data_IF_915435260834
#
_entry.id   IF_915435260834
#
_cell.length_a   1.000
_cell.length_b   1.000
_cell.length_c   1.000
_cell.angle_alpha   90.00
_cell.angle_beta   90.00
_cell.angle_gamma   90.00
#
_symmetry.space_group_name_H-M   'P 1'
#
loop_
_entity.id
_entity.type
_entity.pdbx_description
1 polymer ?
#
# COMPACT_ATOMS: atom_id res chain seq x y z
N UNK A 1 17.19 -6.33 9.17
CA UNK A 1 16.09 -7.26 8.51
C UNK A 1 15.19 -6.06 7.91
N UNK A 2 14.47 -5.27 8.84
CA UNK A 2 13.49 -4.57 8.01
C UNK A 2 13.61 -3.83 7.07
N UNK A 3 14.81 -3.23 6.31
CA UNK A 3 15.15 -2.78 5.55
C UNK A 3 14.97 -3.42 3.97
N UNK A 4 15.43 -4.58 4.39
CA UNK A 4 15.18 -5.55 2.63
C UNK A 4 14.00 -5.69 2.83
N UNK A 5 12.69 -6.05 3.79
CA UNK A 5 11.75 -6.22 3.56
C UNK A 5 10.89 -4.87 2.80
N UNK A 6 11.40 -4.10 3.57
CA UNK A 6 10.69 -2.90 2.93
C UNK A 6 10.98 -2.52 1.46
N UNK A 7 12.45 -2.97 1.21
CA UNK A 7 13.03 -2.55 -0.38
C UNK A 7 12.13 -3.63 -1.30
N UNK A 8 11.87 -4.67 -0.70
CA UNK A 8 11.39 -6.18 -1.55
C UNK A 8 9.44 -5.43 -1.44
N UNK A 9 9.05 -5.25 -0.71
CA UNK A 9 7.57 -4.38 -0.41
C UNK A 9 7.43 -3.28 -1.24
N UNK A 10 8.25 -2.52 -1.64
CA UNK A 10 8.64 -1.38 -2.54
C UNK A 10 8.72 -1.96 -4.14
N UNK A 11 9.67 -2.92 -4.37
CA UNK A 11 9.69 -3.29 -5.12
C UNK A 11 8.06 -3.81 -6.30
N UNK A 12 7.85 -4.84 -5.29
CA UNK A 12 6.45 -5.21 -5.41
C UNK A 12 5.41 -4.69 -6.15
N UNK A 13 4.90 -3.67 -4.87
CA UNK A 13 4.23 -2.51 -5.27
C UNK A 13 3.89 -1.99 -6.36
N UNK A 14 5.67 -1.63 -6.95
CA UNK A 14 5.24 -0.75 -8.00
C UNK A 14 5.05 -2.12 -9.10
N UNK A 15 5.77 -3.11 -9.37
CA UNK A 15 5.26 -4.31 -10.60
C UNK A 15 3.69 -4.47 -10.24
N UNK A 16 3.33 -4.82 -8.86
CA UNK A 16 2.03 -5.06 -9.22
C UNK A 16 0.98 -4.10 -9.56
N UNK A 17 1.25 -2.77 -9.32
CA UNK A 17 0.42 -1.61 -9.73
C UNK A 17 0.51 -1.65 -11.17
N UNK A 18 1.45 -1.71 -11.93
CA UNK A 18 2.11 -1.79 -13.83
C UNK A 18 0.68 -2.79 -14.09
N UNK A 19 1.51 -4.12 -13.48
CA UNK A 19 0.58 -5.27 -13.77
C UNK A 19 -0.82 -5.06 -14.13
N UNK A 20 -1.23 -5.05 -12.35
CA UNK A 20 -2.85 -4.52 -12.44
C UNK A 20 -3.55 -3.10 -13.31
N UNK A 21 -2.37 -2.52 -13.40
CA UNK A 21 -2.88 -0.85 -14.63
C UNK A 21 -3.29 -1.67 -15.88
N UNK A 22 -2.15 -2.39 -16.55
CA UNK A 22 -2.31 -3.15 -17.53
C UNK A 22 -3.32 -4.27 -17.79
N UNK A 23 -4.22 -4.83 -17.28
CA UNK A 23 -5.06 -5.85 -17.15
C UNK A 23 -5.84 -5.18 -16.71
N UNK A 24 -6.50 -4.26 -15.99
CA UNK A 24 -7.63 -3.03 -15.74
C UNK A 24 -7.82 -2.58 -17.38
N UNK A 25 -6.90 -2.11 -17.67
CA UNK A 25 -7.01 -1.42 -19.56
C UNK A 25 -7.26 -2.42 -20.79
N UNK A 26 -7.66 -3.93 -20.21
CA UNK A 26 -7.60 -5.15 -20.98
C UNK A 26 -9.53 -5.67 -20.63
N UNK A 27 -9.90 -5.89 -19.03
CA UNK A 27 -10.81 -6.15 -18.70
C UNK A 27 -11.49 -5.50 -17.72
N UNK A 28 -10.87 -4.38 -17.57
CA UNK A 28 -11.86 -3.93 -16.53
C UNK A 28 -11.19 -3.55 -15.23
N UNK A 29 -11.44 -2.14 -14.29
CA UNK A 29 -10.72 -2.02 -13.44
C UNK A 29 -11.41 -3.07 -11.97
N UNK A 30 -12.80 -3.34 -12.16
CA UNK A 30 -13.65 -3.71 -10.95
C UNK A 30 -13.08 -5.03 -11.32
N UNK A 31 -12.87 -5.99 -12.69
CA UNK A 31 -12.78 -7.10 -12.67
C UNK A 31 -11.54 -7.54 -12.79
N UNK A 32 -10.37 -6.76 -12.96
CA UNK A 32 -8.75 -6.87 -12.05
C UNK A 32 -8.69 -6.77 -10.71
N UNK A 33 -9.81 -5.77 -9.95
CA UNK A 33 -9.48 -6.35 -8.73
C UNK A 33 -10.06 -7.41 -8.36
N UNK A 34 -11.20 -8.31 -8.51
CA UNK A 34 -11.81 -9.46 -8.35
C UNK A 34 -10.55 -10.20 -8.50
N UNK A 35 -9.89 -9.98 -10.00
CA UNK A 35 -9.11 -11.23 -10.14
C UNK A 35 -7.88 -11.13 -9.09
N UNK A 36 -7.53 -9.89 -8.83
CA UNK A 36 -6.51 -10.34 -7.74
C UNK A 36 -6.62 -10.53 -6.46
N UNK A 37 -7.44 -9.77 -6.34
CA UNK A 37 -7.81 -10.45 -5.05
C UNK A 37 -8.32 -12.05 -4.49
N UNK A 38 -8.81 -12.66 -5.40
CA UNK A 38 -9.26 -13.88 -5.72
C UNK A 38 -7.51 -15.10 -5.70
N UNK A 39 -7.13 -14.26 -6.35
CA UNK A 39 -4.79 -15.28 -7.10
C UNK A 39 -4.64 -14.85 -5.56
N UNK A 40 -4.41 -13.88 -4.95
CA UNK A 40 -3.66 -13.44 -3.36
C UNK A 40 -4.57 -14.12 -2.27
N UNK A 41 -5.54 -14.14 -2.80
CA UNK A 41 -6.58 -15.22 -1.50
C UNK A 41 -5.76 -16.88 -1.75
N UNK A 42 -5.92 -17.37 -2.92
CA UNK A 42 -5.88 -18.66 -3.10
C UNK A 42 -4.44 -18.92 -2.81
N UNK A 43 -3.47 -17.73 -3.02
CA UNK A 43 -1.77 -17.91 -2.64
C UNK A 43 -2.15 -17.71 -0.78
N UNK A 44 -2.30 -17.17 -0.14
CA UNK A 44 -2.19 -16.86 1.07
C UNK A 44 -2.96 -18.27 1.72
N UNK A 45 -4.13 -18.73 1.47
CA UNK A 45 -4.58 -19.90 1.69
C UNK A 45 -3.63 -21.44 1.55
N UNK A 46 -2.98 -21.22 0.88
CA UNK A 46 -2.36 -22.38 0.17
C UNK A 46 -0.30 -22.48 1.27
N UNK A 47 -0.16 -20.87 1.38
CA UNK A 47 0.87 -20.76 2.22
C UNK A 47 0.70 -21.17 3.89
N UNK A 48 -0.54 -20.56 4.18
CA UNK A 48 -1.39 -20.40 5.53
C UNK A 48 -1.51 -22.40 6.18
N UNK A 49 -1.85 -23.07 5.22
CA UNK A 49 -1.99 -24.35 5.37
C UNK A 49 -0.59 -24.89 5.39
N UNK A 50 0.55 -24.59 4.65
CA UNK A 50 1.81 -25.24 5.03
C UNK A 50 2.67 -24.40 6.21
N UNK A 51 2.46 -23.11 5.90
CA UNK A 51 3.26 -22.75 7.18
C UNK A 51 3.04 -21.70 8.48
N UNK A 52 1.34 -21.56 8.10
CA UNK A 52 0.25 -21.02 9.27
C UNK A 52 0.93 -22.08 10.08
N UNK A 53 1.48 -21.17 11.18
CA UNK A 53 1.35 -20.98 12.69
C UNK A 53 -0.04 -20.72 13.89
N UNK A 54 -0.47 -19.78 13.39
CA UNK A 54 -1.92 -18.76 13.51
C UNK A 54 -2.92 -19.38 13.82
N UNK A 55 -3.68 -19.26 14.51
CA UNK A 55 -5.22 -19.91 14.87
C UNK A 55 -6.57 -18.89 14.38
N UNK A 56 -7.15 -18.98 13.50
CA UNK A 56 -8.35 -18.48 12.90
C UNK A 56 -9.65 -18.44 13.88
N UNK A 57 -9.32 -19.20 15.24
CA UNK A 57 -10.37 -19.01 16.44
C UNK A 57 -10.21 -17.29 17.19
N UNK A 58 -9.36 -17.19 16.94
CA UNK A 58 -8.95 -16.23 17.70
C UNK A 58 -9.49 -15.06 17.03
N UNK A 59 -9.86 -14.95 15.70
CA UNK A 59 -10.58 -13.92 15.05
C UNK A 59 -11.88 -13.24 16.20
N UNK A 60 -11.88 -14.14 16.35
CA UNK A 60 -13.39 -13.48 17.40
C UNK A 60 -12.48 -12.52 19.15
N UNK A 61 -11.31 -12.59 19.17
CA UNK A 61 -11.17 -11.86 19.98
C UNK A 61 -10.56 -10.61 19.28
N UNK A 62 -10.27 -10.92 18.43
CA UNK A 62 -9.57 -9.12 17.49
C UNK A 62 -10.51 -8.22 17.37
N UNK A 63 -10.27 -6.84 17.20
CA UNK A 63 -10.85 -5.73 17.27
C UNK A 63 -11.28 -6.20 15.35
N UNK A 64 -12.64 -5.69 15.62
CA UNK A 64 -13.47 -5.58 14.14
C UNK A 64 -12.68 -4.60 12.88
N UNK A 65 -12.40 -3.75 13.85
CA UNK A 65 -11.70 -2.68 13.08
C UNK A 65 -10.38 -3.33 12.22
N UNK A 66 -9.63 -4.18 12.32
CA UNK A 66 -8.48 -4.56 11.85
C UNK A 66 -9.04 -5.38 10.79
N UNK A 67 -10.05 -6.04 10.53
CA UNK A 67 -10.38 -6.74 9.95
C UNK A 67 -10.98 -6.46 8.67
N UNK A 68 -10.70 -4.94 8.71
CA UNK A 68 -11.41 -4.07 7.04
C UNK A 68 -9.83 -4.15 6.33
N UNK A 69 -8.56 -4.72 6.65
CA UNK A 69 -7.70 -4.62 5.72
C UNK A 69 -7.67 -5.00 4.65
N UNK A 70 -8.75 -6.38 4.28
CA UNK A 70 -9.16 -7.09 2.75
C UNK A 70 -10.10 -5.85 2.21
N UNK A 71 -11.08 -4.81 2.91
CA UNK A 71 -11.63 -3.95 2.12
C UNK A 71 -10.89 -2.68 1.59
N UNK A 72 -9.61 -2.05 2.88
CA UNK A 72 -8.60 -1.23 2.09
C UNK A 72 -7.93 -2.08 1.15
N UNK A 73 -7.62 -3.39 0.90
CA UNK A 73 -7.25 -3.53 -0.20
C UNK A 73 -7.63 -3.84 -1.23
N UNK A 74 -9.11 -3.58 -1.61
CA UNK A 74 -9.89 -3.19 -2.59
C UNK A 74 -9.67 -1.61 -3.33
N UNK A 75 -10.09 -1.11 -2.05
CA UNK A 75 -9.47 0.43 -2.52
C UNK A 75 -7.87 0.78 -2.98
N UNK A 76 -7.05 0.62 -2.44
CA UNK A 76 -5.90 0.31 -2.65
C UNK A 76 -5.63 -0.05 -4.54
N UNK A 77 -5.77 -0.91 -4.51
CA UNK A 77 -5.51 -1.83 -5.67
C UNK A 77 -6.82 -0.82 -6.67
N UNK A 78 -7.86 -0.54 -6.20
CA UNK A 78 -8.53 0.29 -7.44
C UNK A 78 -8.01 2.18 -7.83
N UNK A 79 -7.52 2.50 -6.85
CA UNK A 79 -6.73 3.97 -6.59
C UNK A 79 -5.57 3.78 -7.03
N UNK A 80 -5.07 2.99 -6.54
CA UNK A 80 -3.80 2.70 -7.61
C UNK A 80 -3.55 2.26 -9.36
N UNK A 81 -4.68 1.69 -9.85
CA UNK A 81 -4.78 1.47 -10.99
C UNK A 81 -4.93 2.78 -11.52
N UNK A 82 -6.36 3.60 -11.00
CA UNK A 82 -6.73 4.96 -11.77
C UNK A 82 -5.64 5.71 -11.32
N UNK A 83 -4.68 6.00 -10.79
CA UNK A 83 -3.45 6.68 -10.50
C UNK A 83 -2.50 6.24 -11.38
N UNK A 84 -1.78 5.58 -11.82
CA UNK A 84 -1.16 5.18 -12.55
C UNK A 84 -1.58 4.87 -13.94
N UNK A 85 -2.54 4.47 -14.19
CA UNK A 85 -3.17 4.88 -15.71
C UNK A 85 -3.50 6.67 -15.58
N UNK A 86 -3.55 6.99 -15.20
CA UNK A 86 -3.98 8.64 -15.34
C UNK A 86 -2.94 9.70 -15.64
N UNK A 87 -1.86 9.39 -14.74
CA UNK A 87 -0.79 9.20 -14.26
C UNK A 87 0.82 9.51 -14.91
N UNK A 88 0.63 8.12 -15.03
CA UNK A 88 2.01 7.06 -15.36
C UNK A 88 2.66 6.72 -14.09
N UNK A 89 3.33 5.65 -14.54
CA UNK A 89 3.51 4.72 -13.23
C UNK A 89 4.83 5.57 -12.12
N UNK A 90 5.62 6.18 -12.25
CA UNK A 90 6.70 6.81 -11.46
C UNK A 90 6.15 8.21 -10.60
N UNK A 91 5.05 8.83 -11.62
CA UNK A 91 4.42 10.17 -10.87
C UNK A 91 3.62 9.59 -10.06
N UNK A 92 2.77 8.82 -10.29
CA UNK A 92 1.62 8.06 -9.39
C UNK A 92 1.63 7.25 -8.13
N UNK A 93 3.21 6.53 -8.75
CA UNK A 93 3.76 5.84 -7.19
C UNK A 93 4.41 7.02 -6.01
N UNK A 94 4.67 7.73 -6.92
CA UNK A 94 5.64 9.06 -6.22
C UNK A 94 4.32 9.21 -4.76
N UNK A 95 3.18 9.64 -5.79
CA UNK A 95 2.25 10.52 -4.94
C UNK A 95 1.96 10.06 -3.81
N UNK A 96 1.63 8.27 -4.11
CA UNK A 96 1.01 7.52 -2.89
C UNK A 96 1.97 7.33 -2.47
N UNK A 97 3.71 7.28 -2.74
CA UNK A 97 4.80 7.02 -1.19
C UNK A 97 4.52 8.39 -0.18
N UNK A 98 4.31 9.42 -0.80
CA UNK A 98 4.17 10.41 -0.23
C UNK A 98 2.68 10.72 0.88
N UNK A 99 1.38 10.27 0.43
CA UNK A 99 0.39 10.23 1.11
C UNK A 99 0.66 9.00 2.61
N UNK A 100 1.39 7.70 1.70
CA UNK A 100 1.42 6.97 3.05
C UNK A 100 2.32 7.33 3.81
N UNK A 101 3.62 8.23 3.66
CA UNK A 101 4.19 9.16 4.92
C UNK A 101 3.90 9.54 5.92
N UNK A 102 3.04 10.73 5.38
CA UNK A 102 1.65 11.64 5.82
C UNK A 102 0.63 10.63 6.60
N UNK A 103 -0.01 10.09 6.16
CA UNK A 103 -0.98 8.88 6.83
C UNK A 103 0.06 8.59 7.74
N UNK A 104 1.00 7.75 8.28
CA UNK A 104 1.90 6.98 8.63
C UNK A 104 2.28 7.77 9.97
N UNK A 105 2.75 9.05 9.65
CA UNK A 105 3.01 9.62 10.44
C UNK A 105 2.45 10.30 11.60
N UNK A 106 0.89 10.86 10.63
CA UNK A 106 -0.29 11.08 11.31
C UNK A 106 -0.55 10.03 12.59
N UNK A 107 -0.57 8.67 12.26
CA UNK A 107 -0.73 7.54 13.17
C UNK A 107 0.26 7.42 14.13
N UNK A 108 1.63 7.84 13.95
CA UNK A 108 2.63 7.39 14.93
C UNK A 108 2.67 8.86 15.91
N UNK A 109 2.30 9.98 15.00
CA UNK A 109 2.06 11.14 16.53
C UNK A 109 1.11 11.23 17.04
N UNK A 110 -0.22 10.65 17.11
CA UNK A 110 -1.16 10.30 17.83
C UNK A 110 -1.24 9.21 18.53
N UNK A 111 -0.44 7.98 17.57
CA UNK A 111 -0.38 6.53 18.60
C UNK A 111 -1.71 5.98 18.46
N UNK A 112 -2.23 5.67 17.16
CA UNK A 112 -3.28 5.39 16.57
C UNK A 112 -3.44 4.27 16.66
N UNK A 113 -4.48 3.38 16.88
CA UNK A 113 -4.75 2.15 16.95
C UNK A 113 -3.91 0.98 17.20
N UNK A 114 -3.18 1.68 18.40
CA UNK A 114 -2.08 1.26 19.73
C UNK A 114 -1.03 0.67 19.24
N UNK A 115 -0.50 1.70 18.22
CA UNK A 115 0.74 2.63 17.65
C UNK A 115 1.66 3.21 18.94
N UNK A 116 3.39 2.38 18.69
CA UNK A 116 3.60 3.34 19.83
C UNK A 116 3.44 5.19 19.30
N UNK A 117 3.32 5.96 20.43
CA UNK A 117 3.32 7.39 20.08
C UNK A 117 4.97 7.83 19.81
N UNK A 118 5.17 7.76 18.28
CA UNK A 118 6.07 8.40 17.82
C UNK A 118 6.27 10.17 18.08
N UNK A 119 7.05 10.94 18.24
CA UNK A 119 6.96 12.81 18.25
C UNK A 119 7.66 12.82 16.62
N UNK A 120 6.28 13.57 15.91
CA UNK A 120 6.58 13.95 14.70
C UNK A 120 7.55 15.60 14.65
N UNK A 121 9.05 15.25 14.60
CA UNK A 121 9.74 16.24 14.55
C UNK A 121 9.59 17.15 13.34
N UNK A 122 10.65 18.38 13.17
CA UNK A 122 10.90 19.04 12.05
C UNK A 122 11.23 18.52 11.03
N UNK A 123 12.69 17.93 11.35
CA UNK A 123 13.13 17.02 10.34
C UNK A 123 12.28 15.97 9.50
N UNK A 124 11.17 15.37 10.20
CA UNK A 124 10.55 14.65 9.53
C UNK A 124 9.30 15.12 8.60
N UNK A 125 9.12 16.66 8.41
CA UNK A 125 8.37 17.62 7.78
C UNK A 125 9.59 18.33 6.99
N UNK A 126 10.16 18.13 6.88
CA UNK A 126 11.60 18.94 5.98
C UNK A 126 12.05 17.78 4.86
N UNK A 127 11.80 16.40 5.71
CA UNK A 127 11.89 14.97 4.62
C UNK A 127 10.52 15.46 3.84
N UNK A 128 9.65 15.22 4.14
CA UNK A 128 8.82 14.77 3.35
C UNK A 128 8.32 16.35 2.39
N UNK A 129 8.86 17.55 2.52
CA UNK A 129 8.82 18.65 1.86
C UNK A 129 10.17 18.30 0.51
N UNK A 130 11.17 18.13 1.12
CA UNK A 130 11.93 17.74 0.39
C UNK A 130 11.58 16.84 -0.81
N UNK A 131 10.75 15.08 -0.78
CA UNK A 131 10.02 14.45 -1.76
C UNK A 131 9.34 15.47 -2.82
N UNK A 132 8.42 16.12 -1.73
CA UNK A 132 7.04 16.63 -2.88
C UNK A 132 7.88 17.64 -3.65
N UNK A 133 9.00 18.32 -3.44
CA UNK A 133 9.75 19.07 -4.34
C UNK A 133 10.94 18.18 -5.39
N UNK A 134 11.27 17.04 -4.82
CA UNK A 134 11.64 15.82 -6.08
C UNK A 134 10.57 15.44 -6.90
N UNK A 135 9.37 15.07 -6.13
CA UNK A 135 8.62 14.48 -7.56
C UNK A 135 8.06 15.60 -8.22
N UNK A 136 8.00 16.62 -7.72
CA UNK A 136 7.69 17.91 -8.91
C UNK A 136 8.77 18.33 -9.65
N UNK A 137 10.15 18.21 -9.30
CA UNK A 137 11.06 18.30 -10.38
C UNK A 137 11.38 17.16 -11.63
N UNK A 138 10.84 15.94 -10.97
CA UNK A 138 10.92 14.89 -11.27
C UNK A 138 10.02 14.67 -13.04
N UNK A 139 8.69 15.43 -12.36
CA UNK A 139 7.54 15.80 -13.84
C UNK A 139 7.73 17.27 -14.36
N UNK A 140 8.80 17.78 -14.22
CA UNK A 140 8.55 19.29 -14.88
C UNK A 140 9.33 18.83 -16.40
N UNK A 141 9.90 18.16 -16.88
CA UNK A 141 9.78 18.21 -17.92
C UNK A 141 9.05 16.81 -19.00
N UNK A 142 8.54 16.57 -18.71
CA UNK A 142 7.42 15.97 -19.54
C UNK A 142 6.09 16.15 -19.33
#
# INVERSE_FOLDING_TARGET
MGIIYAIISGISMSLQGVFNTKLGEKIGLWETNVIVQLTGLILTLVISFFWGKGSYSNIKNANKLFLLGGALGVVIIFTVMKSIGGMGTTFGIGIILIAQLLAAGIIDAFGLFGTEKIKFCLHEFLGIAIMIVGIIIFKWKH
#
